data_IF_705167811876
#
_entry.id   IF_705167811876
#
_cell.length_a   1.000
_cell.length_b   1.000
_cell.length_c   1.000
_cell.angle_alpha   90.00
_cell.angle_beta   90.00
_cell.angle_gamma   90.00
#
_symmetry.space_group_name_H-M   'P 1'
#
loop_
_entity.id
_entity.type
_entity.pdbx_description
1 polymer ?
#
# COMPACT_ATOMS: atom_id res chain seq x y z
N UNK A 1 -5.83 -18.26 82.90
CA UNK A 1 -6.75 -18.59 81.35
C UNK A 1 -7.01 -17.79 80.62
N UNK A 2 -7.76 -17.02 81.01
CA UNK A 2 -8.99 -15.95 80.02
C UNK A 2 -7.48 -15.07 79.66
N UNK A 3 -6.22 -14.87 80.40
CA UNK A 3 -5.24 -13.63 79.59
C UNK A 3 -4.44 -14.78 78.63
N UNK A 4 -4.33 -15.83 78.71
CA UNK A 4 -3.73 -16.53 77.62
C UNK A 4 -4.21 -17.05 76.54
N UNK A 5 -5.71 -17.27 76.50
CA UNK A 5 -6.80 -17.70 75.88
C UNK A 5 -6.35 -16.09 74.88
N UNK A 6 -6.66 -15.05 75.50
CA UNK A 6 -6.78 -13.66 74.39
C UNK A 6 -5.20 -13.58 73.56
N UNK A 7 -4.70 -13.61 74.45
CA UNK A 7 -2.98 -13.88 74.01
C UNK A 7 -2.48 -14.27 72.76
N UNK A 8 -3.26 -16.07 72.74
CA UNK A 8 -3.42 -16.81 71.59
C UNK A 8 -4.42 -16.78 70.40
N UNK A 9 -5.19 -15.88 70.50
CA UNK A 9 -6.35 -15.55 69.56
C UNK A 9 -5.50 -14.33 68.93
N UNK A 10 -5.11 -13.13 69.51
CA UNK A 10 -4.61 -12.51 69.04
C UNK A 10 -3.50 -12.62 67.94
N UNK A 11 -2.30 -13.41 68.28
CA UNK A 11 -0.83 -14.14 67.61
C UNK A 11 -1.84 -14.40 66.09
N UNK A 12 -2.56 -15.67 66.52
CA UNK A 12 -3.29 -16.61 65.27
C UNK A 12 -4.76 -15.74 64.99
N UNK A 13 -4.87 -14.31 64.91
CA UNK A 13 -5.25 -13.22 64.20
C UNK A 13 -4.50 -12.22 63.08
N UNK A 14 -3.06 -12.44 63.31
CA UNK A 14 -2.03 -11.36 63.28
C UNK A 14 -1.60 -12.64 62.15
N UNK A 15 -1.62 -14.05 62.17
CA UNK A 15 -0.68 -14.77 61.55
C UNK A 15 -1.73 -15.28 60.24
N UNK A 16 -3.10 -15.64 61.15
CA UNK A 16 -4.20 -15.54 59.69
C UNK A 16 -4.42 -14.04 58.40
N UNK A 17 -4.11 -13.27 59.01
CA UNK A 17 -4.08 -11.11 58.29
C UNK A 17 -2.81 -11.80 57.51
N UNK A 18 -1.87 -12.04 57.85
CA UNK A 18 -0.29 -12.39 57.76
C UNK A 18 -0.46 -13.08 56.42
N UNK A 19 -1.21 -14.67 56.32
CA UNK A 19 -0.65 -15.49 55.97
C UNK A 19 -2.14 -15.73 54.59
N UNK A 20 -3.01 -14.98 55.12
CA UNK A 20 -4.26 -14.58 54.37
C UNK A 20 -4.15 -13.74 52.94
N UNK A 21 -2.92 -12.39 53.58
CA UNK A 21 -2.71 -11.35 52.79
C UNK A 21 -1.94 -11.75 51.45
N UNK A 22 -0.88 -12.82 52.27
CA UNK A 22 0.11 -13.68 51.25
C UNK A 22 -0.84 -14.19 49.74
N UNK A 23 -1.64 -15.24 50.58
CA UNK A 23 -2.44 -16.03 49.63
C UNK A 23 -2.94 -15.10 48.53
N UNK A 24 -3.39 -13.70 48.96
CA UNK A 24 -4.98 -13.30 48.00
C UNK A 24 -3.60 -12.11 47.10
N UNK A 25 -2.46 -11.89 47.75
CA UNK A 25 -1.72 -11.24 46.50
C UNK A 25 -0.66 -12.67 45.47
N UNK A 26 -0.17 -13.76 46.06
CA UNK A 26 -0.25 -14.90 44.91
C UNK A 26 -1.06 -14.70 43.73
N UNK A 27 -2.44 -14.88 44.08
CA UNK A 27 -3.39 -15.23 42.90
C UNK A 27 -3.48 -14.30 42.28
N UNK A 28 -3.02 -12.57 42.66
CA UNK A 28 -3.07 -11.19 41.67
C UNK A 28 -1.67 -11.45 41.19
N UNK A 29 -0.64 -11.89 41.96
CA UNK A 29 0.59 -11.78 40.87
C UNK A 29 0.31 -12.66 39.24
N UNK A 30 0.36 -13.31 39.89
CA UNK A 30 0.12 -14.95 39.21
C UNK A 30 -1.19 -14.19 37.70
N UNK A 31 -2.26 -14.06 38.10
CA UNK A 31 -3.31 -13.17 37.09
C UNK A 31 -2.33 -11.91 36.17
N UNK A 32 -1.54 -11.46 37.18
CA UNK A 32 -0.87 -10.02 36.18
C UNK A 32 0.09 -10.75 35.52
N UNK A 33 1.25 -11.89 35.91
CA UNK A 33 1.65 -12.75 34.86
C UNK A 33 1.38 -12.88 33.39
N UNK A 34 -0.11 -13.97 33.55
CA UNK A 34 -0.75 -14.52 32.85
C UNK A 34 -1.15 -13.18 31.42
N UNK A 35 -1.32 -12.01 31.99
CA UNK A 35 -1.89 -11.21 31.69
C UNK A 35 -0.67 -10.48 30.57
N UNK A 36 0.49 -10.01 31.47
CA UNK A 36 1.38 -9.69 30.57
C UNK A 36 2.09 -10.69 29.35
N UNK A 37 2.08 -11.86 29.80
CA UNK A 37 2.72 -12.94 28.75
C UNK A 37 1.46 -12.66 27.44
N UNK A 38 -0.27 -12.95 27.98
CA UNK A 38 -1.06 -12.45 26.86
C UNK A 38 -1.07 -11.19 25.84
N UNK A 39 -0.59 -9.77 26.81
CA UNK A 39 -0.31 -8.72 26.04
C UNK A 39 1.02 -8.93 25.46
N UNK A 40 1.79 -9.75 25.62
CA UNK A 40 3.58 -9.84 25.10
C UNK A 40 2.92 -10.38 23.43
N UNK A 41 2.07 -11.52 23.51
CA UNK A 41 1.74 -12.47 22.44
C UNK A 41 0.84 -11.66 21.75
N UNK A 42 0.17 -10.60 22.48
CA UNK A 42 -0.25 -10.19 21.17
C UNK A 42 -0.05 -8.87 20.65
N UNK A 43 1.17 -8.25 21.34
CA UNK A 43 2.30 -6.94 20.77
C UNK A 43 3.22 -7.96 19.61
N UNK A 44 3.48 -9.23 20.03
CA UNK A 44 4.43 -9.87 18.65
C UNK A 44 3.36 -10.51 17.64
N UNK A 45 2.20 -10.85 17.77
CA UNK A 45 0.99 -11.16 16.52
C UNK A 45 0.92 -9.76 15.79
N UNK A 46 0.88 -8.98 16.23
CA UNK A 46 0.33 -7.49 15.54
C UNK A 46 1.57 -7.13 14.69
N UNK A 47 3.17 -7.25 15.56
CA UNK A 47 3.70 -6.94 14.74
C UNK A 47 4.46 -7.81 13.37
N UNK A 48 4.01 -9.20 13.83
CA UNK A 48 4.29 -10.03 12.79
C UNK A 48 3.27 -9.68 11.06
N UNK A 49 1.97 -9.51 11.87
CA UNK A 49 0.95 -8.95 10.87
C UNK A 49 1.52 -7.90 10.24
N UNK A 50 1.66 -6.98 10.76
CA UNK A 50 2.35 -5.42 10.48
C UNK A 50 3.27 -5.80 9.53
N UNK A 51 4.88 -6.02 10.12
CA UNK A 51 5.81 -6.45 9.33
C UNK A 51 5.36 -7.07 7.91
N UNK A 52 4.79 -8.32 7.95
CA UNK A 52 4.23 -9.08 6.81
C UNK A 52 3.41 -7.79 5.73
N UNK A 53 2.81 -7.33 5.90
CA UNK A 53 1.72 -6.38 5.10
C UNK A 53 3.00 -5.38 4.49
N UNK A 54 3.78 -5.17 5.50
CA UNK A 54 5.01 -3.43 4.98
C UNK A 54 5.94 -4.18 3.91
N UNK A 55 5.99 -5.65 4.19
CA UNK A 55 6.48 -6.46 3.15
C UNK A 55 6.39 -6.69 1.97
N UNK A 56 4.87 -6.78 1.87
CA UNK A 56 4.01 -6.63 0.89
C UNK A 56 3.92 -4.89 0.28
N UNK A 57 3.82 -3.92 0.84
CA UNK A 57 4.04 -2.72 0.56
C UNK A 57 4.96 -2.38 -0.23
N UNK A 58 6.51 -2.97 0.31
CA UNK A 58 7.54 -3.00 -0.39
C UNK A 58 7.58 -3.50 -2.10
N UNK A 59 7.49 -4.61 -2.54
CA UNK A 59 6.89 -5.74 -3.00
C UNK A 59 6.06 -4.54 -3.66
N UNK A 60 4.78 -4.08 -3.66
CA UNK A 60 3.87 -3.81 -4.49
C UNK A 60 4.68 -2.26 -5.06
N UNK A 61 5.24 -1.82 -4.25
CA UNK A 61 5.56 0.02 -4.49
C UNK A 61 7.03 -0.87 -5.42
N UNK A 62 7.51 -1.72 -5.51
CA UNK A 62 8.67 -2.12 -6.45
C UNK A 62 7.79 -2.71 -7.67
N UNK A 63 6.94 -3.31 -8.02
CA UNK A 63 6.51 -3.53 -8.89
C UNK A 63 5.56 -2.32 -9.83
N UNK A 64 4.78 -1.34 -9.06
CA UNK A 64 4.72 -0.18 -9.38
C UNK A 64 5.72 1.04 -10.08
N UNK A 65 6.98 1.02 -9.44
CA UNK A 65 7.83 1.49 -10.32
C UNK A 65 8.42 0.67 -11.57
N UNK A 66 8.59 -0.60 -11.95
CA UNK A 66 8.62 -1.53 -12.78
C UNK A 66 8.03 -1.01 -14.03
N UNK A 67 6.24 -0.98 -13.53
CA UNK A 67 5.70 -1.13 -14.42
C UNK A 67 5.59 0.39 -15.25
N UNK A 68 5.62 1.44 -14.46
CA UNK A 68 6.06 3.01 -14.42
C UNK A 68 6.98 2.98 -15.71
N UNK A 69 8.14 2.10 -15.29
CA UNK A 69 9.57 2.20 -16.30
C UNK A 69 9.31 1.38 -17.74
N UNK A 70 8.71 0.58 -17.57
CA UNK A 70 8.02 -0.18 -18.50
C UNK A 70 6.64 1.00 -19.46
N UNK A 71 5.54 1.11 -18.82
CA UNK A 71 5.09 2.49 -19.64
C UNK A 71 5.75 3.90 -20.30
N UNK A 72 6.52 4.12 -19.61
CA UNK A 72 7.67 5.20 -20.32
C UNK A 72 8.39 4.69 -21.21
N UNK A 73 8.84 3.12 -21.12
CA UNK A 73 9.84 2.68 -22.42
C UNK A 73 8.80 2.57 -23.49
N UNK A 74 7.71 2.30 -23.35
CA UNK A 74 6.43 2.49 -24.71
C UNK A 74 6.20 4.01 -25.07
N UNK A 75 6.09 4.80 -24.01
CA UNK A 75 5.96 6.14 -24.96
C UNK A 75 7.14 6.54 -25.26
N UNK A 76 8.18 6.57 -24.99
CA UNK A 76 9.51 6.67 -25.60
C UNK A 76 9.68 6.18 -27.02
N UNK A 77 9.24 4.53 -27.34
CA UNK A 77 9.05 4.25 -28.74
C UNK A 77 8.11 4.93 -29.29
N UNK A 78 7.47 5.50 -28.96
CA UNK A 78 5.93 6.04 -29.07
C UNK A 78 6.45 7.16 -30.43
N UNK A 79 7.55 8.10 -29.39
CA UNK A 79 7.92 9.23 -29.67
C UNK A 79 8.97 9.00 -31.29
N UNK A 80 9.80 7.75 -31.20
CA UNK A 80 11.25 7.30 -31.80
C UNK A 80 9.96 7.30 -32.88
N UNK A 81 8.89 6.56 -33.03
CA UNK A 81 8.11 5.90 -34.59
C UNK A 81 7.34 7.17 -34.84
N UNK A 82 7.43 8.36 -34.33
CA UNK A 82 6.63 9.48 -34.51
C UNK A 82 8.03 10.29 -35.51
N UNK A 83 9.43 10.43 -34.73
CA UNK A 83 10.47 11.14 -35.75
C UNK A 83 10.64 10.26 -36.49
N UNK A 84 10.91 9.09 -36.80
CA UNK A 84 10.61 8.11 -37.92
C UNK A 84 9.48 7.91 -39.15
N UNK A 85 8.01 8.62 -38.41
CA UNK A 85 7.06 8.93 -39.88
C UNK A 85 7.55 10.48 -39.88
N UNK A 86 7.77 11.00 -39.72
CA UNK A 86 8.47 12.45 -39.96
C UNK A 86 8.94 12.34 -40.94
N UNK A 87 10.41 11.57 -40.41
CA UNK A 87 11.71 11.21 -41.24
C UNK A 87 11.13 10.86 -42.75
N UNK A 88 10.56 9.87 -42.59
CA UNK A 88 9.72 8.94 -44.06
C UNK A 88 8.96 9.82 -44.57
N UNK A 89 8.53 10.85 -43.93
CA UNK A 89 7.34 11.53 -45.09
C UNK A 89 8.31 12.53 -45.62
N UNK A 90 9.53 13.27 -45.13
CA UNK A 90 9.94 14.36 -45.66
C UNK A 90 11.20 13.63 -46.74
N UNK A 91 11.01 12.47 -46.57
CA UNK A 91 12.35 11.46 -47.45
C UNK A 91 11.79 11.09 -48.91
N UNK A 92 10.05 10.83 -48.93
CA UNK A 92 9.18 10.86 -49.83
C UNK A 92 9.15 12.27 -50.60
N UNK A 93 8.29 13.66 -49.50
CA UNK A 93 8.58 14.83 -50.14
C UNK A 93 9.73 15.45 -51.05
N UNK A 94 11.05 14.84 -50.71
CA UNK A 94 12.18 15.32 -51.40
C UNK A 94 12.25 14.62 -52.48
N UNK A 95 12.13 13.30 -53.17
CA UNK A 95 11.76 12.40 -54.31
C UNK A 95 11.72 13.34 -55.42
N UNK A 96 12.47 14.20 -56.21
CA UNK A 96 12.19 14.86 -57.34
C UNK A 96 12.18 14.15 -58.68
N UNK A 97 12.86 13.01 -58.88
CA UNK A 97 12.91 12.28 -60.07
C UNK A 97 11.51 11.03 -60.26
N UNK A 98 11.11 10.84 -61.12
CA UNK A 98 9.79 10.23 -61.45
C UNK A 98 9.66 9.12 -61.39
N UNK A 99 10.75 8.32 -61.39
CA UNK A 99 11.57 6.95 -61.93
C UNK A 99 11.89 6.83 -60.23
N UNK A 100 11.91 7.60 -59.66
CA UNK A 100 12.69 7.47 -58.01
C UNK A 100 11.11 7.15 -57.27
N UNK A 101 10.16 7.96 -57.71
CA UNK A 101 8.83 7.86 -56.90
C UNK A 101 7.88 6.47 -57.25
N UNK A 102 8.47 6.32 -58.64
CA UNK A 102 7.41 5.19 -59.17
C UNK A 102 8.01 3.64 -58.45
N UNK A 103 9.27 4.09 -57.87
CA UNK A 103 9.71 2.51 -57.66
C UNK A 103 9.31 2.82 -55.81
N UNK A 104 9.17 3.65 -55.40
CA UNK A 104 8.88 3.72 -53.64
C UNK A 104 7.51 3.87 -53.81
N UNK A 105 6.82 3.60 -54.57
CA UNK A 105 5.18 3.59 -54.88
C UNK A 105 4.98 2.11 -55.10
N UNK A 106 6.12 1.54 -56.04
CA UNK A 106 6.16 -0.15 -56.11
C UNK A 106 6.74 -0.77 -54.63
N UNK A 107 7.35 -0.26 -53.98
CA UNK A 107 7.34 -0.73 -52.81
C UNK A 107 6.35 -0.65 -51.69
N UNK A 108 5.97 0.22 -52.03
CA UNK A 108 4.82 0.64 -51.06
C UNK A 108 3.58 -0.24 -51.28
N UNK A 109 3.29 -0.64 -52.66
CA UNK A 109 1.85 -1.11 -52.70
C UNK A 109 2.40 -2.33 -54.15
N UNK A 110 3.04 -3.54 -53.46
CA UNK A 110 3.80 -4.76 -54.12
C UNK A 110 2.75 -5.01 -55.40
N UNK A 111 1.36 -5.06 -54.21
CA UNK A 111 0.07 -5.29 -55.54
C UNK A 111 -0.28 -4.94 -56.67
N UNK A 112 0.57 -3.39 -56.82
CA UNK A 112 0.50 -2.55 -57.68
C UNK A 112 1.81 -2.74 -58.71
N UNK A 113 2.57 -2.68 -58.30
CA UNK A 113 3.89 -3.51 -59.00
C UNK A 113 4.05 -4.43 -60.27
N UNK A 114 2.59 -5.07 -60.54
CA UNK A 114 2.73 -6.24 -61.60
C UNK A 114 1.46 -6.20 -62.55
N UNK A 115 0.87 -4.93 -62.44
CA UNK A 115 -0.46 -3.53 -63.17
C UNK A 115 0.60 -3.19 -64.22
N UNK A 116 -0.13 -3.04 -65.21
CA UNK A 116 0.53 -1.57 -66.12
C UNK A 116 -0.43 -0.58 -65.28
N UNK A 117 0.38 0.01 -64.43
CA UNK A 117 -0.31 1.66 -64.18
C UNK A 117 0.03 2.57 -65.00
N UNK A 118 -0.88 2.80 -65.78
CA UNK A 118 -0.04 3.31 -67.34
C UNK A 118 -1.60 3.78 -67.94
N UNK A 119 -3.05 3.69 -67.74
CA UNK A 119 -4.07 4.29 -68.79
C UNK A 119 -4.23 3.15 -69.11
N UNK A 120 -5.75 2.75 -70.02
CA UNK A 120 -5.99 2.31 -71.17
C UNK A 120 -6.55 2.86 -72.16
N UNK A 121 -6.86 2.80 -73.54
CA UNK A 121 -7.57 3.70 -74.54
C UNK A 121 -8.91 2.95 -75.02
N UNK A 122 -9.92 4.02 -74.41
CA UNK A 122 -11.45 2.83 -74.68
C UNK A 122 -11.73 3.87 -76.47
N UNK A 123 -11.32 3.29 -77.12
CA UNK A 123 -12.12 3.57 -78.46
C UNK A 123 -13.34 3.44 -78.87
N UNK A 124 -13.83 4.07 -79.22
CA UNK A 124 -15.63 4.32 -79.87
C UNK A 124 -15.64 4.30 -81.21
N UNK A 125 -15.36 3.31 -82.11
CA UNK A 125 -15.00 3.11 -83.29
C UNK A 125 -16.12 3.74 -84.36
N UNK A 126 -17.27 3.56 -84.35
CA UNK A 126 -18.57 4.13 -85.01
C UNK A 126 -18.57 5.87 -84.83
N UNK A 127 -18.18 6.41 -83.72
CA UNK A 127 -18.45 7.76 -83.06
C UNK A 127 -17.03 8.42 -83.46
N UNK A 128 -15.88 7.62 -83.38
CA UNK A 128 -14.35 8.23 -83.65
C UNK A 128 -14.19 8.52 -82.00
N UNK A 129 -14.36 8.88 -80.98
CA UNK A 129 -14.10 8.85 -79.56
C UNK A 129 -13.50 7.80 -79.05
N UNK A 130 -12.23 8.22 -78.50
CA UNK A 130 -11.84 7.45 -76.98
C UNK A 130 -12.26 7.87 -75.94
N UNK A 131 -12.27 6.73 -74.72
CA UNK A 131 -12.29 7.28 -73.44
C UNK A 131 -11.29 6.40 -72.47
N UNK A 132 -10.00 7.54 -72.03
CA UNK A 132 -8.94 6.51 -71.06
C UNK A 132 -9.54 6.74 -69.39
N UNK A 133 -8.69 5.48 -68.88
CA UNK A 133 -8.89 5.65 -67.56
C UNK A 133 -7.68 4.57 -67.18
N UNK A 134 -7.54 4.89 -65.90
CA UNK A 134 -6.95 5.79 -64.73
C UNK A 134 -6.05 5.76 -64.65
N UNK A 135 -4.87 6.52 -64.24
CA UNK A 135 -3.42 6.87 -64.41
C UNK A 135 -3.60 7.63 -63.16
N UNK A 136 -3.34 7.07 -62.30
CA UNK A 136 -2.75 8.02 -60.83
C UNK A 136 -2.13 9.28 -60.86
N UNK A 137 -2.15 10.43 -61.18
CA UNK A 137 -1.19 11.47 -61.44
C UNK A 137 0.07 11.37 -60.61
N UNK A 138 0.92 10.80 -61.27
CA UNK A 138 2.94 10.93 -60.38
C UNK A 138 2.70 11.72 -59.36
N UNK A 139 1.73 12.65 -58.96
CA UNK A 139 2.57 14.13 -58.31
C UNK A 139 1.23 13.87 -57.13
N UNK A 140 0.05 12.88 -57.13
CA UNK A 140 -0.84 11.89 -56.30
C UNK A 140 0.02 11.03 -55.40
N UNK A 141 0.57 10.04 -56.10
CA UNK A 141 1.29 9.26 -55.86
C UNK A 141 2.07 9.23 -54.49
N UNK A 142 2.99 10.32 -54.39
CA UNK A 142 3.13 10.82 -53.17
C UNK A 142 2.38 10.95 -51.87
N UNK A 143 1.64 11.36 -51.89
CA UNK A 143 -0.14 11.41 -51.06
C UNK A 143 -0.30 10.02 -50.53
N UNK A 144 -0.22 9.36 -51.22
CA UNK A 144 -1.19 7.88 -51.45
C UNK A 144 0.36 6.86 -50.43
N UNK A 145 1.65 7.21 -50.84
CA UNK A 145 2.63 6.17 -50.39
C UNK A 145 2.78 7.29 -48.60
N UNK A 146 2.63 8.53 -48.97
CA UNK A 146 2.79 8.82 -47.52
C UNK A 146 1.28 8.40 -46.41
N UNK A 147 0.55 8.34 -46.69
CA UNK A 147 -0.81 7.93 -46.09
C UNK A 147 -0.63 6.79 -45.97
N UNK A 148 -0.66 5.72 -46.65
CA UNK A 148 0.00 4.28 -46.52
C UNK A 148 0.95 4.09 -45.38
N UNK A 149 2.25 4.54 -45.58
CA UNK A 149 3.18 5.30 -44.52
C UNK A 149 2.73 5.15 -43.07
N UNK A 150 1.93 6.21 -42.98
CA UNK A 150 1.23 6.99 -41.43
C UNK A 150 0.33 5.80 -41.14
N UNK A 151 -0.69 5.48 -41.94
CA UNK A 151 -1.69 4.48 -41.72
C UNK A 151 -0.61 2.97 -40.94
N UNK A 152 0.46 2.14 -41.56
CA UNK A 152 1.44 1.39 -40.80
C UNK A 152 1.34 2.17 -39.48
N UNK A 153 2.09 3.40 -39.27
CA UNK A 153 3.04 3.85 -38.37
C UNK A 153 2.04 4.71 -37.28
N UNK A 154 0.69 4.78 -37.19
CA UNK A 154 -0.26 5.09 -36.79
C UNK A 154 -0.78 3.62 -35.90
N UNK A 155 -1.02 2.92 -36.74
CA UNK A 155 -1.35 1.23 -36.39
C UNK A 155 -0.02 0.88 -34.92
N UNK A 156 0.95 0.90 -35.68
CA UNK A 156 2.07 0.43 -34.70
C UNK A 156 2.38 1.47 -33.11
N UNK A 157 1.65 2.48 -33.16
CA UNK A 157 1.71 3.87 -32.32
C UNK A 157 0.27 3.18 -31.06
N UNK A 158 -0.35 3.27 -31.88
CA UNK A 158 -2.07 2.99 -30.98
C UNK A 158 -1.63 1.67 -30.86
N UNK A 159 -1.17 0.62 -30.90
CA UNK A 159 -0.96 -0.59 -30.16
C UNK A 159 -0.02 -0.23 -28.78
N UNK A 160 1.17 0.28 -29.17
CA UNK A 160 1.87 0.81 -27.59
C UNK A 160 0.90 1.59 -26.92
N UNK A 161 0.18 2.40 -27.19
CA UNK A 161 -0.69 3.25 -26.24
C UNK A 161 -1.76 2.79 -25.88
N UNK A 162 -2.31 1.64 -26.17
CA UNK A 162 -3.30 0.48 -25.42
C UNK A 162 -2.42 0.14 -24.54
N UNK A 163 -1.57 -0.64 -24.84
CA UNK A 163 -0.58 -1.11 -23.83
C UNK A 163 -0.03 -0.68 -22.60
N UNK A 164 0.16 0.98 -23.05
CA UNK A 164 0.28 1.86 -21.69
C UNK A 164 -1.18 2.50 -21.22
N UNK A 165 -1.67 2.16 -21.78
CA UNK A 165 -3.19 2.07 -20.82
C UNK A 165 -3.89 1.37 -20.03
N UNK A 166 -3.17 0.05 -20.58
CA UNK A 166 -3.22 -1.41 -19.53
C UNK A 166 -2.02 -0.99 -18.56
N UNK A 167 -0.70 -0.77 -18.57
CA UNK A 167 -0.46 -0.43 -17.71
C UNK A 167 -0.59 0.48 -16.91
N UNK A 168 -1.10 1.16 -16.59
CA UNK A 168 -1.56 2.54 -16.01
C UNK A 168 -2.74 2.15 -15.34
N UNK A 169 -3.82 1.37 -15.41
CA UNK A 169 -4.44 0.65 -15.02
C UNK A 169 -4.46 -0.42 -13.69
N UNK A 170 -3.32 -0.82 -14.65
CA UNK A 170 -2.40 -1.90 -13.52
C UNK A 170 -1.89 -1.38 -12.54
N UNK A 171 -0.88 0.27 -12.59
CA UNK A 171 -0.37 0.62 -11.53
C UNK A 171 -1.14 1.44 -10.52
N UNK A 172 -2.76 1.77 -11.11
CA UNK A 172 -3.60 2.29 -10.35
C UNK A 172 -3.86 1.01 -9.12
N UNK A 173 -4.34 -0.35 -9.52
CA UNK A 173 -4.36 -1.14 -8.69
C UNK A 173 -3.64 -1.64 -7.98
N UNK A 174 -2.51 -1.59 -8.05
CA UNK A 174 -1.19 -1.79 -7.31
C UNK A 174 -1.08 -0.71 -6.15
N UNK A 175 -1.42 0.57 -6.85
CA UNK A 175 -1.35 1.61 -5.73
C UNK A 175 -2.70 1.79 -4.51
N UNK A 176 -3.58 1.18 -5.21
CA UNK A 176 -4.87 1.32 -4.36
C UNK A 176 -4.81 0.07 -3.23
N UNK A 177 -3.95 -1.27 -4.00
CA UNK A 177 -3.55 -2.02 -2.81
C UNK A 177 -2.44 -1.52 -2.01
N UNK A 178 -1.48 -1.07 -1.98
CA UNK A 178 -0.71 -0.34 -1.24
C UNK A 178 -1.43 0.60 -0.25
N UNK A 179 -2.42 1.32 -0.40
CA UNK A 179 -3.00 2.45 0.28
C UNK A 179 -3.82 1.33 1.32
N UNK A 180 -4.48 0.67 0.65
CA UNK A 180 -5.65 -0.46 1.73
C UNK A 180 -4.83 -0.99 2.86
N UNK A 181 -3.58 -1.55 2.57
CA UNK A 181 -2.34 -2.26 3.30
C UNK A 181 -2.04 -1.13 4.45
N UNK A 182 -1.59 0.07 4.29
CA UNK A 182 -1.61 1.20 4.86
C UNK A 182 -2.56 1.52 5.49
N UNK A 183 -3.70 1.30 5.42
CA UNK A 183 -5.04 1.67 5.91
C UNK A 183 -5.71 0.28 7.07
N UNK A 184 -4.75 -0.33 6.47
CA UNK A 184 -4.88 -1.92 7.82
C UNK A 184 -4.08 -1.64 8.68
N UNK A 185 -2.82 -1.43 8.75
CA UNK A 185 -1.30 -1.40 9.42
C UNK A 185 -1.81 -0.25 10.40
N UNK A 186 -2.31 1.30 9.48
CA UNK A 186 -2.77 2.36 11.08
C UNK A 186 -3.93 1.49 11.64
N UNK A 187 -4.82 0.69 11.56
CA UNK A 187 -5.97 0.38 12.42
C UNK A 187 -5.90 -0.50 13.01
N UNK A 188 -4.75 -1.78 12.60
CA UNK A 188 -3.79 -2.37 13.68
C UNK A 188 -3.54 -1.46 14.92
N UNK A 189 -2.71 -0.65 14.76
CA UNK A 189 -1.80 -0.01 15.73
C UNK A 189 -2.91 0.81 16.64
N UNK A 190 -3.89 1.64 15.90
CA UNK A 190 -4.83 2.26 16.63
C UNK A 190 -5.68 1.38 17.18
N UNK A 191 -5.55 -0.38 17.59
CA UNK A 191 -6.53 -0.85 18.25
C UNK A 191 -5.35 -1.83 18.86
N UNK A 192 -4.74 -1.31 18.77
CA UNK A 192 -3.30 -2.33 19.92
C UNK A 192 -3.05 -0.93 20.90
N UNK A 193 -2.68 -0.08 20.42
CA UNK A 193 -2.88 1.07 21.30
C UNK A 193 -3.84 1.24 22.15
N UNK A 194 -5.39 1.71 21.59
CA UNK A 194 -6.38 1.69 22.45
C UNK A 194 -6.77 0.46 23.39
N UNK A 195 -6.37 -0.95 23.17
CA UNK A 195 -6.50 -2.09 23.69
C UNK A 195 -5.56 -1.68 25.00
N UNK A 196 -4.05 -1.30 24.87
CA UNK A 196 -2.86 -0.89 25.77
C UNK A 196 -3.46 -0.10 26.97
N UNK A 197 -3.93 1.10 26.48
CA UNK A 197 -4.29 2.30 27.45
C UNK A 197 -5.62 1.74 27.71
N UNK A 198 -6.35 1.12 27.59
CA UNK A 198 -7.52 0.94 28.28
C UNK A 198 -7.24 0.13 29.37
N UNK A 199 -6.47 -0.86 29.15
CA UNK A 199 -5.65 -1.99 30.02
C UNK A 199 -5.02 -1.46 31.24
N UNK A 200 -3.92 -0.51 30.83
CA UNK A 200 -2.87 1.22 31.69
C UNK A 200 -3.87 1.43 32.66
N UNK A 201 -5.05 2.46 32.07
CA UNK A 201 -6.28 2.85 32.66
C UNK A 201 -6.65 1.90 33.92
N UNK A 202 -7.23 0.91 33.39
CA UNK A 202 -8.03 -0.43 34.08
C UNK A 202 -7.06 -0.33 35.47
N UNK A 203 -5.71 -1.13 35.01
CA UNK A 203 -4.40 -1.12 35.99
C UNK A 203 -4.41 -0.39 37.02
N UNK A 204 -3.85 0.81 36.56
CA UNK A 204 -4.13 2.39 37.20
C UNK A 204 -5.37 2.84 38.34
N UNK A 205 -6.17 2.39 37.84
CA UNK A 205 -7.63 2.81 38.56
C UNK A 205 -7.78 1.44 39.83
N UNK A 206 -7.35 0.51 39.48
CA UNK A 206 -7.26 -0.96 40.59
C UNK A 206 -6.20 -0.26 41.56
N UNK A 207 -5.20 0.02 40.78
CA UNK A 207 -3.47 0.32 42.00
C UNK A 207 -4.30 1.43 42.63
N UNK A 208 -4.77 2.87 42.18
CA UNK A 208 -5.49 3.92 42.88
C UNK A 208 -6.36 3.33 43.79
N UNK A 209 -7.13 2.58 43.59
CA UNK A 209 -8.24 1.91 44.90
C UNK A 209 -7.36 0.72 45.96
N UNK A 210 -6.48 0.03 45.63
CA UNK A 210 -5.75 -0.73 46.33
C UNK A 210 -5.02 0.48 47.49
N UNK A 211 -4.16 1.82 46.97
CA UNK A 211 -3.41 2.52 47.73
C UNK A 211 -4.80 3.33 48.67
N UNK A 212 -5.71 3.37 48.15
CA UNK A 212 -6.90 3.89 48.99
C UNK A 212 -7.31 3.01 49.94
N UNK A 213 -7.47 2.19 49.58
CA UNK A 213 -7.33 0.78 51.26
C UNK A 213 -6.81 0.67 52.17
N UNK A 214 -5.30 1.35 51.57
CA UNK A 214 -3.91 1.12 52.98
C UNK A 214 -3.92 2.71 53.41
N UNK A 215 -4.71 3.91 53.30
CA UNK A 215 -5.59 4.62 53.78
C UNK A 215 -5.92 3.67 55.04
N UNK A 216 -5.31 3.29 55.85
CA UNK A 216 -6.24 2.95 57.64
C UNK A 216 -6.61 4.38 57.92
N UNK A 217 -7.32 4.43 57.48
CA UNK A 217 -8.43 5.55 58.89
C UNK A 217 -8.14 5.47 60.23
N UNK A 218 -7.47 5.68 60.28
CA UNK A 218 -7.33 5.57 62.41
C UNK A 218 -8.84 6.08 62.78
N UNK A 219 -9.75 6.54 62.00
CA UNK A 219 -10.97 7.04 62.78
C UNK A 219 -11.10 5.62 63.47
N UNK A 220 -11.73 5.67 64.79
CA UNK A 220 -12.82 4.99 65.95
C UNK A 220 -12.31 4.16 66.26
N UNK A 221 -11.20 2.69 65.77
CA UNK A 221 -10.46 1.86 66.53
C UNK A 221 -9.77 2.09 67.64
N UNK A 222 -9.17 3.47 67.50
CA UNK A 222 -8.30 4.09 68.60
C UNK A 222 -9.07 4.36 69.75
N UNK A 223 -10.36 4.92 69.58
CA UNK A 223 -11.04 5.50 70.95
C UNK A 223 -11.27 4.39 72.01
N UNK A 224 -11.31 3.30 71.33
CA UNK A 224 -11.36 1.96 72.23
C UNK A 224 -10.06 1.49 72.90
N UNK A 225 -9.36 2.25 72.64
CA UNK A 225 -7.36 2.32 73.65
C UNK A 225 -6.85 2.88 74.09
N UNK A 226 -7.81 4.21 73.87
CA UNK A 226 -7.32 5.86 74.43
C UNK A 226 -7.62 5.90 76.14
N UNK A 227 -8.37 4.51 76.92
CA UNK A 227 -8.72 4.08 78.27
C UNK A 227 -7.67 3.44 79.12
N UNK A 228 -6.61 3.39 78.37
CA UNK A 228 -5.33 2.40 79.13
C UNK A 228 -3.80 2.70 78.62
N UNK A 229 -3.41 3.81 79.12
CA UNK A 229 -2.08 3.99 79.29
C UNK A 229 -1.11 3.72 78.84
N UNK A 230 -0.33 4.66 78.13
CA UNK A 230 1.18 4.86 77.59
C UNK A 230 1.78 3.23 77.30
N UNK A 231 1.89 3.01 75.84
CA UNK A 231 2.91 2.88 75.62
C UNK A 231 2.87 2.85 73.58
N UNK A 232 3.22 4.29 73.67
CA UNK A 232 3.45 4.77 72.06
C UNK A 232 4.91 6.26 72.59
N UNK A 233 5.61 5.69 71.62
CA UNK A 233 6.64 6.40 71.12
C UNK A 233 8.44 5.73 71.55
N UNK A 234 8.97 5.94 70.07
CA UNK A 234 9.93 5.06 70.34
C UNK A 234 9.96 3.81 69.28
N UNK A 235 9.91 3.54 68.09
CA UNK A 235 10.83 3.33 66.57
C UNK A 235 10.13 3.44 65.66
N UNK A 236 11.07 4.94 64.96
CA UNK A 236 11.24 5.22 63.70
C UNK A 236 10.53 6.52 63.27
N UNK A 237 11.69 7.31 63.97
CA UNK A 237 12.03 8.36 63.20
C UNK A 237 13.93 9.76 63.92
N UNK A 238 14.86 9.00 63.51
CA UNK A 238 15.83 9.55 63.84
C UNK A 238 16.41 10.33 62.36
N UNK A 239 16.23 10.87 62.06
CA UNK A 239 17.62 12.17 61.14
C UNK A 239 16.79 13.90 60.38
N UNK A 240 18.05 14.18 61.15
CA UNK A 240 17.70 15.74 60.73
C UNK A 240 15.92 16.63 61.37
#
# INVERSE_FOLDING_TARGET
MLKTLIAIIAVLAVLFAYFGGLWQNKDKIHNAEVEMLKMRAMRDSLQTVVSFRDSLQKQLTSEVAARKDEAQALRDQVAMLEEERAAEQLSVRRLRKKEDLQERLRTTFPEMAASDWGVTEVMNEKAGIGIEYLLVPLWFSETFIIDHQNAISWKKQKDKLMDVDSLNSFIITLQDSIYTLEKLNRKAYESGYNIAFFKYDSLNKEYIKELKKGDINWGLQAAGFLGGGIIGVLIGRGTK
#
